data_IF_177342023237
#
_entry.id   IF_177342023237
#
_cell.length_a   1.000
_cell.length_b   1.000
_cell.length_c   1.000
_cell.angle_alpha   90.00
_cell.angle_beta   90.00
_cell.angle_gamma   90.00
#
_symmetry.space_group_name_H-M   'P 1'
#
loop_
_entity.id
_entity.type
_entity.pdbx_description
1 polymer ?
#
# COMPACT_ATOMS: atom_id res chain seq x y z
N UNK A 1 -6.64 22.81 -10.21
CA UNK A 1 -7.52 21.86 -9.36
C UNK A 1 -7.69 20.42 -10.37
N UNK A 2 -7.27 20.26 -11.62
CA UNK A 2 -7.75 19.02 -12.69
C UNK A 2 -6.62 18.41 -12.56
N UNK A 3 -4.94 18.58 -12.18
CA UNK A 3 -3.87 18.10 -12.65
C UNK A 3 -3.87 17.05 -11.46
N UNK A 4 -3.72 17.73 -10.64
CA UNK A 4 -4.11 16.79 -8.94
C UNK A 4 -4.68 15.63 -8.94
N UNK A 5 -5.86 15.38 -9.59
CA UNK A 5 -6.68 14.50 -9.42
C UNK A 5 -6.19 13.39 -10.30
N UNK A 6 -5.81 13.51 -11.47
CA UNK A 6 -4.97 13.20 -12.27
C UNK A 6 -4.00 12.16 -11.79
N UNK A 7 -2.82 13.06 -11.29
CA UNK A 7 -2.35 12.48 -10.76
C UNK A 7 -2.35 11.50 -9.56
N UNK A 8 -3.33 11.36 -8.47
CA UNK A 8 -3.64 10.89 -7.29
C UNK A 8 -4.28 9.64 -8.07
N UNK A 9 -4.78 9.54 -9.87
CA UNK A 9 -5.87 8.36 -10.61
C UNK A 9 -4.40 7.42 -10.74
N UNK A 10 -3.72 8.01 -11.40
CA UNK A 10 -2.45 7.49 -11.93
C UNK A 10 -1.74 6.46 -10.59
N UNK A 11 -1.76 7.41 -9.18
CA UNK A 11 -0.71 7.15 -8.30
C UNK A 11 -1.57 5.66 -7.86
N UNK A 12 -3.26 5.86 -7.99
CA UNK A 12 -4.17 4.79 -7.20
C UNK A 12 -3.82 3.66 -7.93
N UNK A 13 -3.89 3.78 -9.43
CA UNK A 13 -3.67 2.92 -10.33
C UNK A 13 -2.65 2.21 -10.09
N UNK A 14 -1.37 2.97 -9.83
CA UNK A 14 -0.19 2.27 -9.57
C UNK A 14 -0.01 1.75 -8.32
N UNK A 15 -0.46 2.14 -7.41
CA UNK A 15 -0.71 1.70 -6.44
C UNK A 15 -1.32 0.38 -6.05
N UNK A 16 -2.62 -0.10 -6.93
CA UNK A 16 -3.27 -1.30 -6.72
C UNK A 16 -2.49 -2.47 -7.87
N UNK A 17 -1.86 -2.06 -8.97
CA UNK A 17 -1.06 -2.76 -9.23
C UNK A 17 0.10 -3.42 -8.64
N UNK A 18 0.96 -2.68 -7.80
CA UNK A 18 2.01 -2.87 -6.81
C UNK A 18 1.07 -3.49 -5.85
N UNK A 19 -0.11 -3.61 -5.48
CA UNK A 19 -0.69 -4.81 -4.60
C UNK A 19 -0.93 -5.93 -5.13
N UNK A 20 -1.68 -6.03 -6.44
CA UNK A 20 -1.77 -7.48 -6.94
C UNK A 20 -0.36 -8.10 -7.43
N UNK A 21 0.90 -7.54 -7.78
CA UNK A 21 2.09 -8.23 -7.66
C UNK A 21 2.39 -8.43 -6.57
N UNK A 22 1.97 -7.61 -5.41
CA UNK A 22 2.86 -7.98 -3.97
C UNK A 22 2.45 -9.12 -3.48
N UNK A 23 1.13 -9.15 -3.61
CA UNK A 23 0.29 -10.84 -2.90
C UNK A 23 0.79 -11.56 -3.92
N UNK A 24 1.00 -11.55 -5.33
CA UNK A 24 1.48 -12.41 -6.21
C UNK A 24 2.50 -13.24 -5.77
N UNK A 25 3.50 -12.27 -5.64
CA UNK A 25 4.80 -12.51 -5.42
C UNK A 25 5.29 -13.28 -3.96
N UNK A 26 4.39 -12.26 -2.92
CA UNK A 26 4.32 -12.99 -1.44
C UNK A 26 3.96 -14.20 -1.37
N UNK A 27 2.99 -14.75 -2.13
CA UNK A 27 2.38 -16.19 -2.40
C UNK A 27 3.22 -17.39 -3.00
N UNK A 28 3.99 -16.84 -4.15
CA UNK A 28 5.16 -17.68 -4.55
C UNK A 28 6.21 -17.43 -3.78
N UNK A 29 6.81 -16.95 -3.05
CA UNK A 29 7.93 -16.49 -2.33
C UNK A 29 7.61 -17.35 -1.23
N UNK A 30 6.14 -17.42 -0.18
CA UNK A 30 5.79 -17.72 0.69
C UNK A 30 5.61 -19.23 0.69
N UNK A 31 5.40 -20.04 -0.23
CA UNK A 31 5.68 -21.15 -0.57
C UNK A 31 6.85 -21.46 -1.00
N UNK A 32 7.70 -20.97 -1.48
CA UNK A 32 9.12 -20.98 -1.65
C UNK A 32 9.87 -21.21 -0.38
N UNK A 33 9.57 -20.54 0.96
CA UNK A 33 10.74 -20.10 1.93
C UNK A 33 9.78 -20.75 3.28
N UNK A 34 8.17 -21.05 3.13
CA UNK A 34 7.46 -21.26 4.10
C UNK A 34 8.45 -22.56 5.08
N UNK A 35 8.87 -22.80 5.96
CA UNK A 35 9.24 -23.94 6.94
C UNK A 35 7.82 -24.87 7.10
N UNK A 36 6.61 -24.49 6.93
CA UNK A 36 5.55 -25.51 6.62
C UNK A 36 4.33 -24.68 5.82
N UNK A 37 3.58 -25.89 4.97
CA UNK A 37 3.23 -25.34 3.99
C UNK A 37 1.86 -24.20 4.26
N UNK A 38 1.45 -24.41 5.63
CA UNK A 38 0.15 -23.30 6.13
C UNK A 38 0.60 -21.87 6.30
N UNK A 39 1.76 -21.72 6.46
CA UNK A 39 2.32 -21.04 6.83
C UNK A 39 3.09 -19.78 5.45
N UNK A 40 2.76 -20.87 3.99
CA UNK A 40 2.91 -20.08 3.16
C UNK A 40 2.22 -18.79 2.88
N UNK A 41 1.25 -18.08 3.60
CA UNK A 41 0.29 -17.46 3.40
C UNK A 41 0.32 -16.07 4.53
N UNK A 42 1.42 -16.45 5.41
CA UNK A 42 1.79 -15.57 6.22
C UNK A 42 2.23 -14.23 5.84
N UNK A 43 3.08 -14.08 4.92
CA UNK A 43 3.38 -12.76 4.27
C UNK A 43 2.57 -11.87 3.56
N UNK A 44 1.40 -12.57 3.57
CA UNK A 44 0.14 -12.00 2.87
C UNK A 44 -0.77 -11.34 3.87
N UNK A 45 -1.05 -12.84 4.88
CA UNK A 45 -1.43 -11.91 6.18
C UNK A 45 -0.96 -10.64 7.10
N UNK A 46 0.55 -10.86 6.91
CA UNK A 46 0.80 -9.86 7.51
C UNK A 46 0.82 -8.10 7.01
N UNK A 47 0.70 -8.10 6.01
CA UNK A 47 0.27 -7.57 5.02
C UNK A 47 -0.96 -7.25 5.40
N UNK A 48 -2.05 -7.48 5.60
CA UNK A 48 -2.85 -6.95 6.09
C UNK A 48 -3.68 -6.54 7.13
N UNK A 49 -2.72 -7.64 8.24
CA UNK A 49 -2.98 -7.03 9.95
C UNK A 49 -1.58 -6.03 10.10
N UNK A 50 -0.95 -5.69 9.59
CA UNK A 50 -0.10 -4.38 8.94
C UNK A 50 -0.36 -3.15 8.56
N UNK A 51 -1.30 -3.39 8.02
CA UNK A 51 -2.40 -2.52 7.19
C UNK A 51 -3.45 -1.92 8.24
N UNK A 52 -4.03 -2.87 9.00
CA UNK A 52 -5.17 -2.73 10.18
C UNK A 52 -4.33 -1.68 10.94
N UNK A 53 -3.54 -2.29 11.46
CA UNK A 53 -2.71 -1.54 12.52
C UNK A 53 -1.77 0.03 12.39
N UNK A 54 -1.52 -0.13 11.23
CA UNK A 54 -0.93 1.23 10.62
C UNK A 54 -1.98 2.12 10.09
N UNK A 55 -3.18 1.73 10.24
CA UNK A 55 -4.74 2.95 9.80
C UNK A 55 -4.35 3.79 10.92
N UNK A 56 -4.54 4.08 12.15
CA UNK A 56 -4.84 4.64 13.18
C UNK A 56 -3.43 5.52 13.02
N UNK A 57 -2.39 5.20 12.90
CA UNK A 57 -1.04 5.64 13.18
C UNK A 57 -0.67 6.82 11.29
N UNK A 58 -1.20 5.97 10.55
CA UNK A 58 -1.61 6.92 9.05
C UNK A 58 -2.19 8.11 9.17
N UNK A 59 -3.41 8.04 9.74
CA UNK A 59 -4.52 8.54 10.23
C UNK A 59 -4.07 9.98 11.13
N UNK A 60 -3.46 9.30 12.11
CA UNK A 60 -2.80 10.75 13.15
C UNK A 60 -1.53 11.61 12.24
N UNK A 61 -0.80 10.81 11.50
CA UNK A 61 0.13 11.54 10.90
C UNK A 61 -0.37 12.64 9.64
N UNK A 62 -1.09 11.94 8.82
CA UNK A 62 -1.90 13.44 8.25
C UNK A 62 -2.82 14.23 9.06
N UNK A 63 -3.85 13.90 10.07
CA UNK A 63 -3.17 15.11 10.53
C UNK A 63 -2.62 16.19 11.38
N UNK A 64 -1.60 15.44 12.22
CA UNK A 64 -0.40 16.12 12.50
C UNK A 64 0.82 16.63 11.29
N UNK A 65 0.98 16.40 10.52
CA UNK A 65 1.87 16.38 9.37
C UNK A 65 1.42 17.42 7.92
N UNK A 66 -0.01 16.57 8.04
CA UNK A 66 -0.67 17.17 6.38
C UNK A 66 -0.38 15.97 5.21
N UNK A 67 -1.00 15.90 4.36
CA UNK A 67 -1.39 15.06 3.50
C UNK A 67 -0.36 14.86 2.55
N UNK A 68 0.27 15.85 2.06
CA UNK A 68 1.52 15.49 1.37
C UNK A 68 2.58 15.04 2.09
N UNK A 69 3.16 15.31 3.04
CA UNK A 69 3.82 15.17 3.95
C UNK A 69 3.56 12.67 4.22
N UNK A 70 2.83 12.98 4.67
CA UNK A 70 2.40 11.61 4.69
C UNK A 70 1.94 10.83 3.60
N UNK A 71 2.14 11.31 2.43
CA UNK A 71 1.92 10.51 1.57
C UNK A 71 3.31 10.45 0.98
N UNK A 72 4.20 10.84 0.96
CA UNK A 72 5.74 10.93 0.92
C UNK A 72 6.44 10.07 1.88
N UNK A 73 5.96 9.65 3.23
CA UNK A 73 6.60 9.13 4.41
C UNK A 73 5.98 7.30 3.89
N UNK A 74 4.69 7.50 3.76
CA UNK A 74 4.31 6.11 2.77
C UNK A 74 5.21 5.53 1.69
N UNK A 75 5.99 6.57 0.40
CA UNK A 75 6.01 6.12 -0.40
C UNK A 75 7.59 5.69 0.35
N UNK A 76 8.61 6.35 1.32
CA UNK A 76 9.45 6.06 1.67
C UNK A 76 9.59 4.81 1.95
N UNK A 77 8.62 4.31 3.53
CA UNK A 77 8.71 3.52 3.85
C UNK A 77 7.67 2.19 3.13
N UNK A 78 7.26 2.76 1.41
CA UNK A 78 7.58 1.23 0.54
C UNK A 78 8.40 0.84 0.25
N UNK A 79 10.03 2.34 -0.07
CA UNK A 79 11.01 1.83 -0.51
C UNK A 79 11.81 1.18 0.14
N UNK A 80 11.95 0.90 1.31
CA UNK A 80 12.48 0.10 3.03
C UNK A 80 12.20 -0.59 2.88
N UNK A 81 10.50 -1.13 2.87
CA UNK A 81 10.10 -2.59 2.94
C UNK A 81 10.34 -2.77 1.71
N UNK A 82 9.98 -2.80 0.48
CA UNK A 82 11.29 -3.25 -0.55
C UNK A 82 12.42 -3.83 -0.69
N UNK A 83 13.60 -3.45 -0.31
CA UNK A 83 14.51 -3.23 0.27
C UNK A 83 14.64 -4.33 1.35
N UNK A 84 14.06 -4.13 2.36
CA UNK A 84 14.09 -5.28 3.37
C UNK A 84 13.53 -6.85 3.29
N UNK A 85 12.28 -6.86 2.13
CA UNK A 85 11.72 -7.70 1.48
C UNK A 85 12.96 -8.70 0.33
N UNK A 86 13.18 -7.96 -0.45
CA UNK A 86 14.62 -8.36 -1.50
C UNK A 86 15.46 -8.90 -0.62
N UNK A 87 15.72 -8.03 0.37
CA UNK A 87 17.20 -8.45 1.56
C UNK A 87 16.44 -10.11 1.96
N UNK A 88 15.32 -10.12 2.27
CA UNK A 88 14.97 -11.18 2.89
C UNK A 88 14.83 -12.45 2.08
N UNK A 89 14.28 -12.17 0.79
CA UNK A 89 14.21 -13.09 -0.23
C UNK A 89 15.60 -13.60 -0.23
N UNK A 90 16.80 -12.45 -0.46
CA UNK A 90 18.57 -12.84 -0.70
C UNK A 90 18.67 -13.77 0.56
N UNK A 91 18.93 -14.04 1.57
CA UNK A 91 19.19 -14.48 3.02
C UNK A 91 18.18 -15.81 3.18
N UNK A 92 17.35 -16.18 2.44
CA UNK A 92 16.01 -16.96 2.55
C UNK A 92 15.75 -17.55 4.18
N UNK A 93 15.53 -15.69 4.39
CA UNK A 93 14.77 -15.73 5.68
C UNK A 93 13.16 -14.86 5.92
N UNK A 94 12.49 -16.64 6.13
CA UNK A 94 10.76 -16.25 6.28
C UNK A 94 10.32 -15.34 7.04
N UNK A 95 10.67 -15.34 8.62
CA UNK A 95 10.51 -14.19 9.55
C UNK A 95 10.71 -12.98 9.29
N UNK A 96 11.85 -12.33 8.36
CA UNK A 96 12.27 -11.58 8.52
C UNK A 96 11.34 -10.50 6.86
N UNK A 97 10.89 -11.51 6.13
CA UNK A 97 9.64 -11.68 5.06
C UNK A 97 8.63 -11.17 5.45
N UNK A 98 7.64 -11.79 6.27
CA UNK A 98 6.88 -11.54 7.08
C UNK A 98 7.09 -10.38 7.89
N UNK A 99 8.20 -10.11 8.20
CA UNK A 99 8.07 -8.78 9.51
C UNK A 99 8.02 -7.40 8.43
N UNK A 100 8.86 -7.60 7.27
CA UNK A 100 8.73 -6.94 5.78
C UNK A 100 7.16 -6.41 5.61
N UNK A 101 6.19 -8.03 5.40
CA UNK A 101 4.97 -7.28 4.55
C UNK A 101 4.44 -6.76 5.42
N UNK A 102 4.46 -6.90 7.02
CA UNK A 102 3.86 -6.07 7.98
C UNK A 102 3.71 -4.65 8.12
N UNK A 103 5.25 -4.12 7.54
CA UNK A 103 5.27 -2.63 7.76
C UNK A 103 5.44 -2.19 6.36
N UNK A 104 5.48 -3.28 5.12
CA UNK A 104 4.60 -2.90 3.84
C UNK A 104 3.35 -2.40 4.17
N UNK A 105 2.53 -2.81 5.19
CA UNK A 105 0.89 -2.50 5.86
C UNK A 105 0.71 -1.08 5.94
N UNK A 106 1.96 -0.40 6.75
CA UNK A 106 1.51 0.95 6.36
C UNK A 106 1.85 1.82 5.02
N UNK A 107 2.04 0.97 4.01
CA UNK A 107 2.40 1.57 3.09
C UNK A 107 0.53 1.52 2.10
N UNK A 108 0.56 0.14 2.24
CA UNK A 108 -0.99 0.10 2.28
C UNK A 108 -1.88 0.89 2.90
N UNK A 109 -2.05 1.06 4.26
CA UNK A 109 -2.78 1.93 4.58
C UNK A 109 -3.16 3.25 4.19
N UNK A 110 -2.02 4.10 3.70
CA UNK A 110 -1.64 5.21 3.31
C UNK A 110 -2.31 5.33 1.97
N UNK A 111 -2.10 4.02 1.17
CA UNK A 111 -2.98 4.45 -0.04
C UNK A 111 -4.21 4.36 -0.06
N UNK A 112 -4.99 3.63 0.89
CA UNK A 112 -6.33 3.49 0.98
C UNK A 112 -6.96 4.90 1.70
N UNK A 113 -6.12 5.43 1.54
CA UNK A 113 -5.94 7.24 1.96
C UNK A 113 -6.09 8.24 0.73
N UNK A 114 -5.63 7.68 -0.40
CA UNK A 114 -6.15 8.35 -1.49
C UNK A 114 -7.39 8.85 -2.05
N UNK A 115 -8.02 7.94 -1.74
CA UNK A 115 -9.62 7.81 -2.11
C UNK A 115 -9.97 8.96 -1.10
N UNK A 116 -9.89 9.38 0.23
CA UNK A 116 -10.59 10.64 1.19
C UNK A 116 -9.72 11.47 0.35
N UNK A 117 -8.74 11.62 0.41
CA UNK A 117 -7.92 12.80 -0.45
C UNK A 117 -8.27 13.40 -1.59
N UNK A 118 -8.49 12.60 -2.58
CA UNK A 118 -9.38 12.60 -3.71
C UNK A 118 -10.57 13.13 -3.91
N UNK A 119 -11.31 12.77 -2.83
CA UNK A 119 -12.78 12.92 -1.93
C UNK A 119 -12.81 14.69 -2.00
N UNK A 120 -12.10 15.13 -0.76
CA UNK A 120 -12.28 16.42 -0.65
C UNK A 120 -10.82 17.87 -1.36
N UNK A 121 -10.44 17.27 -2.67
CA UNK A 121 -9.81 18.29 -3.61
C UNK A 121 -10.97 18.41 -4.61
N UNK A 122 -11.79 17.30 -4.51
CA UNK A 122 -12.93 17.84 -5.40
C UNK A 122 -14.28 18.77 -4.82
N UNK A 123 -14.70 19.92 -5.95
CA UNK A 123 -15.65 20.47 -5.81
C UNK A 123 -16.92 19.84 -5.27
N UNK A 124 -17.91 20.38 -4.52
CA UNK A 124 -19.07 19.57 -4.15
C UNK A 124 -19.95 18.57 -5.27
N UNK A 125 -19.57 18.70 -6.01
CA UNK A 125 -21.02 18.55 -7.34
C UNK A 125 -20.31 17.76 -8.13
N UNK A 126 -18.85 17.49 -7.83
CA UNK A 126 -18.05 16.81 -8.61
C UNK A 126 -17.59 15.65 -7.75
N UNK A 127 -17.16 15.19 -6.75
CA UNK A 127 -16.85 14.60 -5.80
C UNK A 127 -17.40 12.89 -6.18
N UNK A 128 -18.29 12.76 -6.51
CA UNK A 128 -18.95 10.94 -7.04
C UNK A 128 -18.10 10.67 -7.96
N UNK A 129 -17.83 11.56 -9.37
CA UNK A 129 -17.41 11.77 -10.29
C UNK A 129 -15.65 11.39 -10.23
N UNK A 130 -15.17 11.86 -9.42
CA UNK A 130 -13.74 12.10 -9.41
C UNK A 130 -13.24 10.56 -8.20
N UNK A 131 -14.33 10.54 -7.83
CA UNK A 131 -13.71 8.87 -6.56
C UNK A 131 -13.65 7.69 -7.76
N UNK A 132 -14.73 8.03 -8.33
CA UNK A 132 -15.15 7.14 -9.62
C UNK A 132 -13.67 6.75 -10.51
N UNK A 133 -13.61 7.84 -11.24
CA UNK A 133 -12.28 8.24 -11.87
C UNK A 133 -11.04 7.15 -11.18
N UNK A 134 -10.96 7.90 -9.71
CA UNK A 134 -9.84 7.37 -9.10
C UNK A 134 -9.91 5.62 -9.13
N UNK A 135 -11.15 5.33 -9.25
CA UNK A 135 -10.70 3.84 -8.59
C UNK A 135 -11.23 3.33 -9.91
N UNK A 136 -11.55 3.78 -11.23
CA UNK A 136 -11.25 3.30 -12.38
C UNK A 136 -10.31 3.57 -13.28
N UNK A 137 -9.18 4.48 -12.80
CA UNK A 137 -7.28 4.54 -12.88
C UNK A 137 -6.88 2.68 -12.40
N UNK A 138 -7.81 2.70 -11.22
CA UNK A 138 -7.20 1.39 -10.61
C UNK A 138 -7.55 0.04 -11.38
N UNK A 139 -8.08 0.21 -12.47
CA UNK A 139 -8.98 -0.92 -13.14
C UNK A 139 -7.63 -1.15 -14.27
N UNK A 140 -6.87 -0.13 -14.76
CA UNK A 140 -5.72 0.17 -15.81
C UNK A 140 -4.89 -0.84 -15.48
N UNK A 141 -4.44 -1.08 -14.28
CA UNK A 141 -3.20 -1.37 -12.97
C UNK A 141 -3.33 -2.99 -13.52
#
# INVERSE_FOLDING_TARGET
MKKNLWLLAIAQGLFLSNNVVFIAINGLVGLRLAPVSWMATLPVMGYVVGGALSTGLVARSQRRWGRKISFQLGLVVAFVTALLCAFALSIGNFWLLVAGTVIAGYYSANGQLYRFAAGELAPASFREKAVSLVLAGGLIG
#
